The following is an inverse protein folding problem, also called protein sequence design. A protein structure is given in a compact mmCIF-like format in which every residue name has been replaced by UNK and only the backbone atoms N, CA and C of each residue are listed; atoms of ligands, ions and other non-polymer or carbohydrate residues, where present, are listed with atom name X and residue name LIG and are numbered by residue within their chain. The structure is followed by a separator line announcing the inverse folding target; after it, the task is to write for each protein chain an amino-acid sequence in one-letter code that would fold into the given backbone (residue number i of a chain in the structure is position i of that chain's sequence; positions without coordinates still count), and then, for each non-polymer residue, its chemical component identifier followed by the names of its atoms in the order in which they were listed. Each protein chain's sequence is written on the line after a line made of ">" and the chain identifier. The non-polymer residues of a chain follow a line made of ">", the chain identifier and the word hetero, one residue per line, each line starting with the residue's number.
data_IF_900099856223
#
_entry.id   IF_900099856223
#
_cell.length_a   1.000
_cell.length_b   1.000
_cell.length_c   1.000
_cell.angle_alpha   90.00
_cell.angle_beta   90.00
_cell.angle_gamma   90.00
#
_symmetry.space_group_name_H-M   'P 1'
#
loop_
_entity.id
_entity.type
_entity.pdbx_description
1 polymer ?
#
# COMPACT_ATOMS: atom_id res chain seq x y z
N UNK A 1 -5.51 29.48 -10.82
CA UNK A 1 -6.46 30.58 -10.23
C UNK A 1 -7.03 29.46 -9.46
N UNK A 2 -6.82 29.43 -7.94
CA UNK A 2 -7.05 29.15 -6.72
C UNK A 2 -8.60 28.75 -6.61
N UNK A 3 -9.18 27.45 -7.22
CA UNK A 3 -10.57 27.42 -6.00
C UNK A 3 -10.39 27.51 -4.71
N UNK A 4 -11.93 28.26 -4.28
CA UNK A 4 -12.23 28.08 -2.99
C UNK A 4 -12.66 26.20 -2.36
N UNK A 5 -12.64 26.47 -0.94
CA UNK A 5 -13.46 25.16 -0.53
C UNK A 5 -15.10 25.45 -1.04
N UNK A 6 -15.77 26.17 -0.72
CA UNK A 6 -16.76 26.47 -1.11
C UNK A 6 -17.72 26.68 -2.91
N UNK A 7 -16.47 26.60 -3.40
CA UNK A 7 -16.30 26.10 -4.99
C UNK A 7 -16.14 24.88 -5.40
N UNK A 8 -15.42 24.04 -4.23
CA UNK A 8 -14.82 22.82 -4.51
C UNK A 8 -16.27 22.05 -4.45
N UNK A 9 -16.66 22.39 -3.01
CA UNK A 9 -18.08 21.83 -2.64
C UNK A 9 -18.69 21.74 -3.29
N UNK A 10 -19.26 23.24 -4.24
CA UNK A 10 -20.35 23.34 -5.49
C UNK A 10 -20.47 21.96 -6.19
N UNK A 11 -18.85 21.65 -6.86
CA UNK A 11 -18.20 21.23 -8.14
C UNK A 11 -18.43 19.83 -7.59
N UNK A 12 -18.18 19.20 -6.15
CA UNK A 12 -17.56 17.80 -6.21
C UNK A 12 -18.74 16.58 -6.87
N UNK A 13 -19.83 16.95 -6.60
CA UNK A 13 -20.71 16.27 -7.24
C UNK A 13 -20.18 16.09 -8.76
N UNK A 14 -20.04 16.95 -9.74
CA UNK A 14 -20.07 17.03 -11.04
C UNK A 14 -18.98 16.17 -11.30
N UNK A 15 -17.91 16.55 -10.40
CA UNK A 15 -16.42 16.17 -11.26
C UNK A 15 -16.50 14.67 -9.96
N UNK A 16 -17.54 14.11 -9.49
CA UNK A 16 -17.70 12.66 -9.55
C UNK A 16 -18.29 11.74 -10.58
N UNK A 17 -19.17 12.45 -10.86
CA UNK A 17 -20.00 11.89 -12.17
C UNK A 17 -19.07 12.09 -13.51
N UNK A 18 -18.04 13.04 -13.42
CA UNK A 18 -16.99 13.55 -14.90
C UNK A 18 -17.76 14.29 -15.55
N UNK A 19 -18.81 15.42 -15.03
CA UNK A 19 -19.59 16.56 -15.86
C UNK A 19 -19.05 17.88 -15.87
N UNK A 20 -18.56 18.01 -14.99
CA UNK A 20 -16.87 19.20 -15.29
C UNK A 20 -16.37 19.18 -16.15
N UNK A 21 -16.16 20.77 -16.75
CA UNK A 21 -15.35 21.74 -17.98
C UNK A 21 -13.89 20.83 -17.05
N UNK A 22 -12.98 20.32 -18.46
CA UNK A 22 -11.79 20.14 -18.34
C UNK A 22 -10.72 20.97 -17.32
N UNK A 23 -10.88 22.28 -17.31
CA UNK A 23 -10.36 23.40 -16.64
C UNK A 23 -10.65 23.53 -15.41
N UNK A 24 -11.88 23.10 -14.92
CA UNK A 24 -12.77 22.98 -13.35
C UNK A 24 -12.46 21.48 -12.96
N UNK A 25 -12.37 20.92 -13.83
CA UNK A 25 -12.06 19.26 -13.51
C UNK A 25 -10.32 19.18 -12.53
N UNK A 26 -9.81 19.71 -13.37
CA UNK A 26 -8.36 20.16 -13.14
C UNK A 26 -7.88 20.89 -11.69
N UNK A 27 -8.89 22.18 -11.59
CA UNK A 27 -8.87 23.17 -10.29
C UNK A 27 -9.12 22.41 -9.14
N UNK A 28 -10.51 21.48 -9.14
CA UNK A 28 -10.85 20.51 -8.13
C UNK A 28 -9.66 19.81 -7.97
N UNK A 29 -9.33 19.25 -8.93
CA UNK A 29 -8.36 17.99 -8.47
C UNK A 29 -7.16 18.86 -7.61
N UNK A 30 -6.57 20.01 -8.63
CA UNK A 30 -6.15 20.08 -7.88
C UNK A 30 -5.68 20.83 -6.05
N UNK A 31 -7.34 21.20 -6.02
CA UNK A 31 -7.44 21.74 -4.64
C UNK A 31 -7.52 20.35 -3.90
N UNK A 32 -8.24 19.36 -4.08
CA UNK A 32 -8.14 18.13 -3.26
C UNK A 32 -6.79 17.44 -3.01
N UNK A 33 -5.94 17.43 -3.55
CA UNK A 33 -4.39 17.17 -3.48
C UNK A 33 -4.06 18.24 -2.72
N UNK A 34 -3.85 19.80 -2.18
CA UNK A 34 -3.88 20.42 -1.38
C UNK A 34 -4.06 20.74 -0.48
N UNK A 35 -6.03 20.38 0.12
CA UNK A 35 -6.40 21.00 0.71
C UNK A 35 -7.20 19.44 1.69
N UNK A 36 -6.92 19.12 2.83
CA UNK A 36 -7.15 18.04 3.66
C UNK A 36 -8.67 17.55 4.02
N UNK A 37 -9.38 18.92 4.75
CA UNK A 37 -10.77 18.99 4.66
C UNK A 37 -11.51 18.83 3.35
N UNK A 38 -11.44 19.43 2.53
CA UNK A 38 -12.40 18.81 1.11
C UNK A 38 -11.61 17.13 0.38
N UNK A 39 -10.45 16.65 0.69
CA UNK A 39 -10.17 15.22 0.18
C UNK A 39 -11.11 14.70 0.98
N UNK A 40 -10.90 14.82 2.20
CA UNK A 40 -12.05 13.67 2.85
C UNK A 40 -13.61 14.20 2.84
N UNK A 41 -14.14 14.93 2.62
CA UNK A 41 -15.22 15.44 2.11
C UNK A 41 -15.33 14.89 1.03
N UNK A 42 -14.33 14.47 0.09
CA UNK A 42 -14.91 14.03 -1.44
C UNK A 42 -14.92 12.15 -0.93
N UNK A 43 -13.85 11.68 0.21
CA UNK A 43 -13.72 10.40 -0.03
C UNK A 43 -15.43 10.33 0.97
N UNK A 44 -16.03 10.59 1.69
CA UNK A 44 -17.21 10.65 2.30
C UNK A 44 -18.19 10.41 1.39
N UNK A 45 -18.39 11.58 0.32
CA UNK A 45 -19.17 11.75 -0.87
C UNK A 45 -18.89 10.06 -2.00
N UNK A 46 -18.46 9.81 -2.54
CA UNK A 46 -17.60 8.67 -2.70
C UNK A 46 -18.25 7.45 -2.37
N UNK A 47 -17.99 7.36 -0.79
CA UNK A 47 -18.20 6.12 -0.16
C UNK A 47 -19.62 6.19 -0.28
N UNK A 48 -20.71 7.26 0.13
CA UNK A 48 -22.44 7.68 -0.15
C UNK A 48 -22.69 7.40 -1.09
N UNK A 49 -21.92 7.80 -2.33
CA UNK A 49 -22.73 7.23 -3.81
C UNK A 49 -22.15 6.00 -4.34
N UNK A 50 -20.79 5.31 -3.66
CA UNK A 50 -20.59 4.03 -4.23
C UNK A 50 -21.82 2.99 -3.50
N UNK A 51 -22.13 3.38 -2.11
CA UNK A 51 -22.84 2.21 -1.21
C UNK A 51 -24.03 2.21 -1.84
N UNK A 52 -24.38 3.53 -2.01
CA UNK A 52 -25.95 3.73 -2.99
C UNK A 52 -25.97 2.82 -4.00
N UNK A 53 -24.77 2.84 -5.46
CA UNK A 53 -24.64 2.13 -5.87
C UNK A 53 -24.61 0.67 -6.34
N UNK A 54 -24.19 0.18 -5.05
CA UNK A 54 -24.05 -1.20 -4.80
C UNK A 54 -25.65 -1.88 -4.36
N UNK A 55 -26.12 -1.08 -3.89
CA UNK A 55 -27.60 -1.28 -3.05
C UNK A 55 -28.78 -1.08 -4.45
N UNK A 56 -28.40 -0.06 -5.44
CA UNK A 56 -29.25 -0.22 -6.63
C UNK A 56 -28.76 -1.41 -7.68
N UNK A 57 -27.81 -1.79 -7.48
CA UNK A 57 -26.96 -3.02 -8.40
C UNK A 57 -28.30 -3.93 -8.28
N UNK A 58 -29.07 -4.09 -8.86
CA UNK A 58 -29.80 -5.39 -9.03
C UNK A 58 -29.12 -6.65 -9.62
N UNK A 59 -28.76 -7.78 -9.25
CA UNK A 59 -27.93 -8.41 -9.70
C UNK A 59 -28.31 -8.82 -11.24
N UNK A 60 -26.47 -9.07 -11.73
CA UNK A 60 -27.09 -9.02 -13.62
C UNK A 60 -27.58 -9.82 -13.50
N UNK A 61 -28.11 -10.12 -14.54
CA UNK A 61 -29.05 -11.41 -14.75
C UNK A 61 -28.28 -12.07 -16.00
N UNK A 62 -28.08 -13.66 -15.34
CA UNK A 62 -27.40 -15.13 -15.49
C UNK A 62 -26.57 -14.85 -16.58
N UNK A 63 -27.47 -14.18 -18.08
CA UNK A 63 -26.77 -14.50 -19.45
C UNK A 63 -25.77 -12.89 -19.71
N UNK A 64 -25.62 -11.80 -18.52
CA UNK A 64 -24.60 -10.92 -18.50
C UNK A 64 -23.42 -11.87 -17.90
N UNK A 65 -23.89 -12.29 -16.64
CA UNK A 65 -22.45 -12.82 -15.62
C UNK A 65 -21.54 -13.97 -16.62
N UNK A 66 -22.58 -14.79 -17.62
CA UNK A 66 -22.30 -15.60 -18.69
C UNK A 66 -21.56 -15.20 -19.70
N UNK A 67 -21.45 -14.25 -20.14
CA UNK A 67 -20.83 -13.41 -21.29
C UNK A 67 -19.29 -12.51 -20.42
N UNK A 68 -19.45 -12.01 -19.42
CA UNK A 68 -18.56 -11.66 -18.63
C UNK A 68 -17.85 -12.47 -18.06
N UNK A 69 -17.70 -13.71 -17.91
CA UNK A 69 -16.84 -15.06 -17.68
C UNK A 69 -16.19 -15.18 -18.50
N UNK A 70 -16.81 -15.58 -20.07
CA UNK A 70 -16.23 -15.84 -21.38
C UNK A 70 -15.34 -14.86 -21.76
N UNK A 71 -15.54 -13.66 -21.56
CA UNK A 71 -14.46 -12.36 -22.19
C UNK A 71 -13.44 -12.51 -20.57
N UNK A 72 -13.24 -12.59 -19.70
CA UNK A 72 -12.52 -12.47 -18.72
C UNK A 72 -11.95 -14.14 -19.04
N UNK A 73 -11.97 -15.15 -19.34
CA UNK A 73 -11.79 -16.28 -19.89
C UNK A 73 -10.83 -16.07 -20.67
N UNK A 74 -11.29 -15.18 -21.88
CA UNK A 74 -10.22 -14.59 -23.09
C UNK A 74 -9.22 -13.91 -22.67
N UNK A 75 -9.49 -12.68 -21.65
CA UNK A 75 -8.33 -11.80 -21.37
C UNK A 75 -7.36 -12.33 -20.90
N UNK A 76 -7.98 -13.20 -19.58
CA UNK A 76 -6.74 -14.01 -18.82
C UNK A 76 -6.30 -15.32 -19.09
N UNK A 77 -6.24 -15.55 -20.47
CA UNK A 77 -5.34 -16.75 -21.24
C UNK A 77 -3.58 -15.82 -21.07
N UNK A 78 -3.39 -16.75 -19.96
CA UNK A 78 -1.65 -16.37 -20.44
C UNK A 78 -1.25 -16.59 -21.99
N UNK A 79 -0.83 -15.95 -22.49
CA UNK A 79 0.15 -15.84 -23.51
C UNK A 79 1.15 -17.11 -23.44
N UNK A 80 0.60 -18.22 -23.48
CA UNK A 80 1.51 -19.71 -23.44
C UNK A 80 3.21 -19.66 -23.45
N UNK A 81 3.22 -18.29 -24.83
CA UNK A 81 4.58 -17.89 -25.75
C UNK A 81 5.86 -17.81 -24.69
N UNK A 82 4.97 -16.69 -23.82
CA UNK A 82 5.75 -16.18 -22.82
C UNK A 82 6.10 -16.79 -21.33
N UNK A 83 5.49 -17.60 -20.86
CA UNK A 83 5.54 -18.41 -19.78
C UNK A 83 6.39 -19.95 -20.09
N UNK A 84 6.83 -20.21 -21.25
CA UNK A 84 7.59 -20.96 -21.89
C UNK A 84 8.83 -20.51 -22.13
N UNK A 85 8.72 -19.21 -22.53
CA UNK A 85 10.37 -18.34 -22.67
C UNK A 85 10.89 -17.73 -20.91
N UNK A 86 9.98 -17.60 -20.18
CA UNK A 86 10.39 -17.42 -18.61
C UNK A 86 11.03 -19.24 -17.97
N UNK A 87 10.16 -20.18 -18.34
CA UNK A 87 10.54 -21.48 -17.90
C UNK A 87 11.87 -22.06 -18.47
N UNK A 88 12.49 -21.55 -19.51
CA UNK A 88 13.44 -22.22 -20.62
C UNK A 88 14.72 -21.54 -19.72
N UNK A 89 14.50 -20.34 -19.06
CA UNK A 89 15.65 -19.95 -18.92
C UNK A 89 16.18 -19.68 -17.26
N UNK A 90 16.28 -20.76 -16.62
CA UNK A 90 16.66 -21.06 -15.11
C UNK A 90 18.01 -21.92 -15.41
N UNK A 91 18.96 -22.84 -16.01
CA UNK A 91 19.75 -23.42 -15.85
C UNK A 91 21.27 -23.17 -15.58
N UNK A 92 21.50 -21.68 -15.78
CA UNK A 92 22.64 -21.11 -15.36
C UNK A 92 23.03 -20.23 -14.38
N UNK A 93 22.05 -20.19 -13.57
CA UNK A 93 22.51 -19.56 -12.17
C UNK A 93 22.21 -20.45 -11.40
N UNK A 94 21.69 -21.46 -11.68
CA UNK A 94 21.70 -22.56 -10.18
C UNK A 94 23.52 -23.10 -9.60
N UNK A 95 24.21 -23.24 -10.31
CA UNK A 95 25.79 -23.38 -10.06
C UNK A 95 26.12 -22.21 -9.12
N UNK A 96 25.97 -21.15 -9.24
CA UNK A 96 26.33 -19.91 -9.09
C UNK A 96 25.70 -19.95 -7.58
N UNK A 97 24.35 -20.06 -7.39
CA UNK A 97 23.28 -19.75 -6.18
C UNK A 97 23.97 -21.12 -5.11
N UNK A 98 24.35 -22.44 -5.48
CA UNK A 98 24.82 -23.21 -4.67
C UNK A 98 26.01 -23.23 -4.33
N UNK A 99 27.36 -22.29 -4.85
CA UNK A 99 28.18 -22.14 -4.85
C UNK A 99 28.11 -20.78 -3.84
N UNK A 100 27.33 -19.91 -3.93
CA UNK A 100 27.13 -18.97 -3.08
C UNK A 100 26.42 -19.10 -1.68
N UNK A 101 25.37 -19.94 -2.11
CA UNK A 101 24.89 -20.82 -0.37
C UNK A 101 26.10 -21.54 0.27
N UNK A 102 26.60 -22.46 -0.62
CA UNK A 102 27.71 -23.43 0.15
C UNK A 102 29.07 -22.58 0.63
N UNK A 103 29.76 -21.35 0.23
CA UNK A 103 29.93 -20.37 0.27
C UNK A 103 30.30 -19.40 1.51
N UNK A 104 28.91 -19.11 1.89
CA UNK A 104 28.02 -18.36 2.92
C UNK A 104 27.77 -19.21 4.10
N UNK A 105 27.76 -20.13 3.51
CA UNK A 105 27.29 -21.58 4.99
C UNK A 105 28.53 -21.73 5.45
N UNK A 106 29.59 -22.27 4.87
CA UNK A 106 30.87 -22.51 5.28
C UNK A 106 31.68 -21.07 5.95
N UNK A 107 31.26 -19.84 5.46
CA UNK A 107 31.31 -18.40 5.90
C UNK A 107 30.73 -18.29 6.98
N UNK A 108 29.77 -18.63 7.55
CA UNK A 108 28.56 -18.45 8.73
C UNK A 108 29.63 -19.30 9.69
N UNK A 109 29.68 -20.71 9.33
CA UNK A 109 29.76 -21.96 10.45
C UNK A 109 31.95 -21.45 10.84
N UNK A 110 32.46 -21.10 9.72
CA UNK A 110 33.95 -20.68 10.44
C UNK A 110 34.03 -19.20 11.54
N UNK A 111 33.04 -18.68 11.01
CA UNK A 111 33.16 -17.20 11.59
C UNK A 111 31.76 -17.32 13.20
N UNK A 112 31.08 -17.83 13.22
CA UNK A 112 30.12 -18.27 14.13
C UNK A 112 30.40 -19.43 15.42
N UNK A 113 31.46 -20.07 14.85
CA UNK A 113 31.62 -21.47 15.59
C UNK A 113 32.60 -21.27 16.70
N UNK A 114 33.04 -20.03 16.95
CA UNK A 114 33.63 -19.66 18.37
C UNK A 114 33.22 -17.93 18.58
N UNK A 115 32.32 -17.92 19.64
CA UNK A 115 33.01 -18.41 20.92
C UNK A 115 32.83 -18.82 22.46
N UNK A 116 33.26 -20.19 23.12
CA UNK A 116 32.98 -20.61 24.46
C UNK A 116 34.67 -20.72 24.59
N UNK A 117 34.84 -20.75 26.13
CA UNK A 117 34.97 -19.86 27.51
C UNK A 117 35.70 -19.50 27.93
N UNK A 118 36.04 -18.31 28.88
CA UNK A 118 36.56 -18.47 30.31
C UNK A 118 36.21 -16.97 30.38
N UNK A 119 35.30 -16.72 31.30
CA UNK A 119 35.42 -16.40 32.68
C UNK A 119 36.11 -14.91 33.17
N UNK A 120 34.97 -14.13 33.67
CA UNK A 120 34.94 -13.37 35.14
C UNK A 120 33.83 -12.69 35.17
N UNK A 121 33.06 -13.08 36.04
CA UNK A 121 32.11 -12.13 36.93
C UNK A 121 32.74 -11.80 38.32
N UNK A 122 32.52 -10.95 38.69
CA UNK A 122 31.40 -10.70 39.62
C UNK A 122 30.98 -9.03 39.47
N UNK A 123 30.05 -8.79 39.46
CA UNK A 123 29.40 -7.89 41.27
C UNK A 123 28.98 -6.19 40.71
N UNK A 124 27.99 -5.40 41.19
CA UNK A 124 26.01 -5.37 40.73
C UNK A 124 26.40 -3.93 40.93
N UNK A 125 25.35 -3.77 39.63
CA UNK A 125 24.87 -2.38 40.17
C UNK A 125 23.83 -2.30 38.71
N UNK A 126 22.47 -1.73 39.56
CA UNK A 126 21.84 -1.17 38.51
C UNK A 126 20.54 -2.53 37.64
N UNK A 127 19.89 -2.77 38.17
CA UNK A 127 18.64 -1.74 38.60
C UNK A 127 17.85 -1.05 37.29
N UNK A 128 18.21 -1.48 36.06
CA UNK A 128 17.41 -0.75 35.12
C UNK A 128 16.04 -0.87 35.38
N UNK A 129 15.28 -0.89 36.50
CA UNK A 129 13.81 -0.16 36.65
C UNK A 129 13.28 0.59 35.13
N UNK A 130 12.79 0.18 34.69
CA UNK A 130 12.36 0.29 33.13
C UNK A 130 10.77 1.04 33.69
N UNK A 131 11.06 2.43 34.66
CA UNK A 131 10.17 3.78 34.89
C UNK A 131 9.51 3.60 33.71
N UNK A 132 8.14 3.72 34.15
CA UNK A 132 6.71 4.09 33.57
C UNK A 132 6.62 4.24 31.87
N UNK A 133 6.11 4.00 31.31
CA UNK A 133 5.67 4.24 29.84
C UNK A 133 4.66 5.10 29.76
N UNK A 134 5.35 6.28 29.99
CA UNK A 134 4.67 7.65 30.08
C UNK A 134 3.71 7.88 28.56
N UNK A 135 2.75 7.34 28.60
CA UNK A 135 2.13 7.67 27.17
C UNK A 135 1.45 9.54 27.14
N UNK A 136 1.62 9.94 27.76
CA UNK A 136 1.64 11.64 27.66
C UNK A 136 2.22 12.37 27.09
N UNK A 137 3.39 11.78 26.05
CA UNK A 137 4.13 12.79 25.08
C UNK A 137 3.75 12.80 23.85
N UNK A 138 2.66 12.34 23.62
CA UNK A 138 1.88 12.43 21.95
C UNK A 138 1.20 13.71 22.42
N UNK A 139 0.81 14.68 22.98
CA UNK A 139 -0.39 15.32 23.02
C UNK A 139 0.31 16.91 22.89
N UNK A 140 1.83 17.02 23.24
CA UNK A 140 2.10 18.22 23.23
C UNK A 140 2.73 19.31 21.79
N UNK A 141 2.45 17.77 21.06
CA UNK A 141 3.65 18.37 20.10
C UNK A 141 2.65 18.84 19.04
N UNK A 142 1.34 18.85 18.69
CA UNK A 142 0.18 19.62 18.72
C UNK A 142 -0.30 20.62 18.81
N UNK A 143 0.55 21.82 20.38
CA UNK A 143 0.19 22.24 20.67
C UNK A 143 1.11 23.60 20.53
N UNK A 144 2.08 23.72 19.32
CA UNK A 144 2.98 24.35 19.28
C UNK A 144 3.35 24.81 17.53
N UNK A 145 2.28 24.77 16.38
CA UNK A 145 2.15 25.00 15.43
C UNK A 145 0.65 25.94 15.23
N UNK A 146 1.16 26.90 16.12
CA UNK A 146 0.63 28.32 15.81
C UNK A 146 1.34 29.52 15.08
#
# INVERSE_FOLDING_TARGET
>A
MTLTCDQCREHLIDYHYRETNGTTSRAVASHLSSCTSCAVEYCRLDADLGGIAALLEDEPGPRVLANLEREVRKAARPKRRLFDLLQLRVPIYQPMAVLLATGAMWFLFTHLALPDETDSTPSPSSAAEIRDYDARTLISIQANVL
#
